data_IF_772629692927
#
_entry.id   IF_772629692927
#
_cell.length_a   1.000
_cell.length_b   1.000
_cell.length_c   1.000
_cell.angle_alpha   90.00
_cell.angle_beta   90.00
_cell.angle_gamma   90.00
#
_symmetry.space_group_name_H-M   'P 1'
#
loop_
_entity.id
_entity.type
_entity.pdbx_description
1 polymer ?
#
# COMPACT_ATOMS: atom_id res chain seq x y z
N UNK A 1 3.95 -8.36 11.47
CA UNK A 1 2.14 -7.59 11.51
C UNK A 1 1.42 -8.19 11.15
N UNK A 2 0.28 -8.26 12.04
CA UNK A 2 -0.72 -8.51 11.38
C UNK A 2 -1.51 -8.25 10.23
N UNK A 3 -2.47 -8.90 9.75
CA UNK A 3 -2.89 -8.11 7.99
C UNK A 3 -4.10 -7.12 8.54
N UNK A 4 -3.75 -5.58 8.16
CA UNK A 4 -5.29 -5.21 8.52
C UNK A 4 -6.77 -5.99 7.93
N UNK A 5 -7.82 -5.97 9.42
CA UNK A 5 -8.59 -6.51 8.99
C UNK A 5 -9.54 -6.27 7.56
N UNK A 6 -9.60 -5.03 6.95
CA UNK A 6 -10.19 -4.64 5.90
C UNK A 6 -9.46 -5.21 4.78
N UNK A 7 -8.32 -5.37 4.86
CA UNK A 7 -7.40 -5.75 3.74
C UNK A 7 -6.83 -7.65 4.03
N UNK A 8 -7.74 -8.15 4.87
CA UNK A 8 -7.05 -9.57 5.33
C UNK A 8 -6.84 -10.49 3.66
N UNK A 9 -7.54 -10.88 2.77
CA UNK A 9 -7.52 -11.34 1.80
C UNK A 9 -6.45 -10.52 0.43
N UNK A 10 -5.95 -9.48 1.09
CA UNK A 10 -4.97 -8.58 -0.20
C UNK A 10 -3.50 -8.88 -0.19
N UNK A 11 -2.93 -8.83 -0.73
CA UNK A 11 -1.36 -9.54 -0.13
C UNK A 11 -0.79 -7.64 -0.47
N UNK A 12 -1.06 -7.20 -1.17
CA UNK A 12 -0.51 -5.70 -2.08
C UNK A 12 -1.41 -4.92 -1.64
N UNK A 13 -0.95 -3.85 -0.79
CA UNK A 13 -1.69 -2.84 0.00
C UNK A 13 -0.98 -1.84 -0.68
N UNK A 14 -2.06 -0.83 -1.43
CA UNK A 14 -1.86 0.32 -1.95
C UNK A 14 -2.00 1.63 -0.93
N UNK A 15 -0.85 2.51 -1.25
CA UNK A 15 -1.05 4.32 -0.85
C UNK A 15 -1.86 5.13 -1.68
N UNK A 16 -2.89 6.04 -1.52
CA UNK A 16 -3.37 6.69 -2.74
C UNK A 16 -2.75 7.69 -2.56
N UNK A 17 -1.65 8.23 -1.19
CA UNK A 17 -0.91 9.58 -1.10
C UNK A 17 0.21 9.32 -1.70
N UNK A 18 0.50 8.16 -2.19
CA UNK A 18 2.24 8.32 -2.20
C UNK A 18 2.57 7.24 -3.56
N UNK A 19 1.14 7.08 -3.62
CA UNK A 19 1.63 5.60 -5.31
C UNK A 19 2.58 4.80 -4.67
N UNK A 20 2.94 3.96 -3.39
CA UNK A 20 3.92 3.00 -3.10
C UNK A 20 2.92 1.94 -3.39
N UNK A 21 3.35 0.80 -3.38
CA UNK A 21 2.90 -0.05 -2.72
C UNK A 21 3.09 -1.17 -1.68
N UNK A 22 2.51 -1.71 -0.68
CA UNK A 22 2.97 -2.68 0.34
C UNK A 22 3.17 -4.11 0.26
N UNK A 23 3.96 -4.84 0.31
CA UNK A 23 3.73 -6.58 0.15
C UNK A 23 4.05 -6.74 1.48
N UNK A 24 2.38 -6.91 1.90
CA UNK A 24 1.87 -7.31 3.26
C UNK A 24 2.59 -8.84 3.84
N UNK A 25 3.19 -9.84 3.18
CA UNK A 25 4.02 -10.85 3.53
C UNK A 25 5.40 -10.39 3.68
N UNK A 26 5.79 -9.66 3.04
CA UNK A 26 6.88 -9.53 3.64
C UNK A 26 7.39 -8.05 3.86
N UNK A 27 6.43 -7.09 4.06
CA UNK A 27 6.76 -5.49 4.67
C UNK A 27 6.59 -5.61 6.51
N UNK A 28 7.80 -5.50 6.61
CA UNK A 28 7.81 -5.49 8.81
C UNK A 28 7.68 -4.06 9.32
N UNK A 29 7.65 -2.95 8.48
CA UNK A 29 7.31 -1.30 9.32
C UNK A 29 5.86 -1.39 9.34
N UNK A 30 5.38 -1.76 10.68
CA UNK A 30 4.17 -1.56 10.74
C UNK A 30 4.02 -0.05 11.14
N UNK A 31 4.59 0.73 10.96
CA UNK A 31 4.26 2.17 11.07
C UNK A 31 3.71 2.91 10.19
N UNK A 32 4.06 2.78 8.62
CA UNK A 32 3.94 2.99 7.25
C UNK A 32 1.63 2.05 7.54
N UNK A 33 2.11 0.86 7.43
CA UNK A 33 0.96 0.38 7.47
C UNK A 33 0.07 1.03 8.25
N UNK A 34 -0.15 0.81 9.62
CA UNK A 34 -0.70 1.96 10.73
C UNK A 34 -1.00 3.10 10.23
N UNK A 35 -0.40 3.86 9.72
CA UNK A 35 -0.51 5.56 8.94
C UNK A 35 -1.53 5.33 8.04
N UNK A 36 -1.33 4.47 7.01
CA UNK A 36 -1.81 4.30 6.04
C UNK A 36 -3.86 3.66 6.23
N UNK A 37 -3.43 3.02 7.25
CA UNK A 37 -5.39 2.50 7.64
C UNK A 37 -5.96 3.92 8.94
N UNK A 38 -5.47 4.73 9.19
CA UNK A 38 -5.65 5.78 10.38
C UNK A 38 -6.22 6.43 9.11
N UNK A 39 -5.56 6.43 8.13
CA UNK A 39 -6.32 7.83 6.83
C UNK A 39 -7.16 7.40 6.08
N UNK A 40 -7.55 5.68 6.20
CA UNK A 40 -8.13 5.17 5.24
C UNK A 40 -7.72 5.99 3.76
N UNK A 41 -6.56 5.65 3.73
CA UNK A 41 -6.14 5.77 2.63
C UNK A 41 -5.80 4.79 1.38
N UNK A 42 -5.63 3.17 1.70
CA UNK A 42 -5.13 1.98 1.34
C UNK A 42 -6.35 1.33 0.73
N UNK A 43 -5.29 1.21 -0.86
CA UNK A 43 -6.34 0.38 -1.43
C UNK A 43 -6.06 -1.19 -2.03
N UNK A 44 -6.67 -1.97 -2.08
CA UNK A 44 -6.26 -3.05 -3.39
C UNK A 44 -6.58 -3.44 -4.19
N UNK A 45 -5.90 -4.23 -5.18
CA UNK A 45 -5.72 -4.63 -6.68
C UNK A 45 -6.40 -5.42 -7.04
N UNK A 46 -7.37 -5.77 -8.37
CA UNK A 46 -7.86 -6.69 -8.74
C UNK A 46 -7.39 -6.59 -9.63
N UNK A 47 -6.42 -7.70 -10.33
CA UNK A 47 -6.22 -8.69 -9.41
C UNK A 47 -5.08 -8.17 -8.73
N UNK A 48 -4.95 -8.94 -7.11
CA UNK A 48 -4.23 -8.70 -6.19
C UNK A 48 -2.43 -9.23 -6.95
N UNK A 49 -2.11 -8.24 -7.62
CA UNK A 49 -0.49 -8.34 -7.98
C UNK A 49 0.19 -7.80 -7.93
N UNK A 50 1.70 -7.01 -7.80
CA UNK A 50 2.36 -6.27 -8.21
C UNK A 50 2.10 -5.99 -9.07
N UNK A 51 2.47 -6.86 -10.59
CA UNK A 51 2.30 -6.42 -12.03
C UNK A 51 0.93 -5.61 -12.31
N UNK A 52 -0.11 -5.45 -11.20
CA UNK A 52 -1.61 -5.10 -11.60
C UNK A 52 -1.16 -3.58 -10.84
N UNK A 53 -1.01 -3.10 -9.72
CA UNK A 53 -0.19 -1.80 -8.92
C UNK A 53 0.48 -1.39 -9.90
N UNK A 54 1.82 -1.98 -10.59
CA UNK A 54 2.93 -1.19 -11.70
C UNK A 54 1.89 -0.70 -12.61
N UNK A 55 0.96 -1.12 -13.18
CA UNK A 55 -0.11 -1.13 -13.67
C UNK A 55 -0.94 0.67 -13.92
N UNK A 56 -1.18 0.38 -12.36
CA UNK A 56 -1.94 1.42 -12.14
C UNK A 56 -1.06 2.99 -11.52
N UNK A 57 0.71 2.84 -12.04
CA UNK A 57 1.39 3.56 -11.63
C UNK A 57 2.05 3.82 -10.31
N UNK A 58 1.80 2.44 -9.95
CA UNK A 58 2.24 1.92 -7.97
C UNK A 58 4.05 1.83 -8.00
N UNK A 59 4.57 2.50 -7.43
CA UNK A 59 5.97 1.79 -7.06
C UNK A 59 6.02 0.93 -5.77
N UNK A 60 6.60 -0.30 -6.02
CA UNK A 60 7.34 -0.88 -4.62
C UNK A 60 7.74 -0.10 -3.61
N UNK A 61 7.17 -0.14 -2.19
CA UNK A 61 7.99 0.21 -1.31
C UNK A 61 8.99 -0.11 -1.14
N UNK A 62 10.61 0.57 -1.12
CA UNK A 62 11.52 -0.09 -0.26
C UNK A 62 11.71 0.60 1.47
N UNK A 63 12.28 -0.09 2.44
CA UNK A 63 12.46 0.23 3.81
C UNK A 63 12.87 1.39 3.42
N UNK A 64 12.85 2.52 4.19
CA UNK A 64 13.38 4.13 4.34
C UNK A 64 12.75 5.19 3.20
N UNK A 65 12.19 4.56 1.94
CA UNK A 65 11.98 5.07 0.81
C UNK A 65 11.16 5.84 1.29
N UNK A 66 10.63 7.54 1.34
CA UNK A 66 9.43 8.05 1.27
C UNK A 66 8.91 9.00 -0.19
N UNK A 67 7.71 8.99 -0.10
CA UNK A 67 7.68 9.87 -1.55
C UNK A 67 6.79 10.93 -0.84
N UNK A 68 6.88 11.76 -1.34
CA UNK A 68 5.74 13.07 -1.03
C UNK A 68 4.18 12.78 -0.97
N UNK A 69 4.07 13.06 0.10
CA UNK A 69 2.23 12.94 -0.30
C UNK A 69 1.70 13.93 -1.27
N UNK A 70 0.69 13.13 -1.84
CA UNK A 70 0.00 13.84 -3.32
C UNK A 70 -1.47 13.88 -3.14
N UNK A 71 -2.00 14.70 -3.24
CA UNK A 71 -3.62 14.69 -3.47
C UNK A 71 -4.01 13.45 -3.66
N UNK A 72 -5.14 12.50 -2.92
CA UNK A 72 -5.52 11.13 -3.60
C UNK A 72 -6.68 11.19 -4.70
N UNK A 73 -5.88 10.18 -5.62
CA UNK A 73 -6.84 10.77 -7.15
C UNK A 73 -7.97 9.82 -6.18
N UNK A 74 -8.99 10.47 -7.07
CA UNK A 74 -10.49 9.79 -7.02
C UNK A 74 -10.68 8.73 -7.83
#
# INVERSE_FOLDING_TARGET
>A
MERPTRFEHSRFLGDKRTQLVYDLDTWTDEAAINDIMQHEVGLSFGPDSLAEARNRGYTLATPGATRRYRKPRA
#
